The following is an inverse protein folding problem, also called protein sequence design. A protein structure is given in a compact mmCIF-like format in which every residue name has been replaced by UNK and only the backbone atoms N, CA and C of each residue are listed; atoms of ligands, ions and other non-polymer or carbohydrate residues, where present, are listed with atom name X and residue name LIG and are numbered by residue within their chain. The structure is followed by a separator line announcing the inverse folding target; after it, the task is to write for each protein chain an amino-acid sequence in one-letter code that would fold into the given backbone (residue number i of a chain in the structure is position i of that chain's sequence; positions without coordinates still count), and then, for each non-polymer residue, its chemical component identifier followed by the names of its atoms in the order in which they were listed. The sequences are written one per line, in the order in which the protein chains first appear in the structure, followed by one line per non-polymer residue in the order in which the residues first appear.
data_IF_108583480274
#
_entry.id   IF_108583480274
#
_cell.length_a   1.000
_cell.length_b   1.000
_cell.length_c   1.000
_cell.angle_alpha   90.00
_cell.angle_beta   90.00
_cell.angle_gamma   90.00
#
_symmetry.space_group_name_H-M   'P 1'
#
loop_
_entity.id
_entity.type
_entity.pdbx_description
1 polymer ?
#
# COMPACT_ATOMS: atom_id res chain seq x y z
N UNK A 1 36.70 18.44 -15.19
CA UNK A 1 35.73 17.17 -14.25
C UNK A 1 34.54 18.02 -13.94
N UNK A 2 33.46 18.48 -14.92
CA UNK A 2 32.39 19.10 -14.26
C UNK A 2 31.53 18.20 -14.19
N UNK A 3 31.00 17.79 -12.70
CA UNK A 3 29.88 17.12 -11.86
C UNK A 3 28.67 17.70 -12.87
N UNK A 4 27.72 17.19 -13.63
CA UNK A 4 26.40 17.90 -14.13
C UNK A 4 25.69 17.75 -12.75
N UNK A 5 25.29 19.02 -12.60
CA UNK A 5 24.88 19.44 -11.12
C UNK A 5 23.31 18.31 -11.16
N UNK A 6 22.91 17.26 -10.59
CA UNK A 6 21.84 16.58 -10.53
C UNK A 6 20.62 16.90 -9.76
N UNK A 7 19.43 17.59 -11.28
CA UNK A 7 18.44 18.24 -11.12
C UNK A 7 17.56 17.89 -9.98
N UNK A 8 17.13 17.96 -9.10
CA UNK A 8 16.22 17.43 -8.36
C UNK A 8 14.84 17.23 -8.73
N UNK A 9 14.16 16.14 -9.10
CA UNK A 9 12.53 15.97 -9.59
C UNK A 9 12.06 16.05 -9.17
N UNK A 10 11.84 16.04 -7.34
CA UNK A 10 11.38 16.21 -6.40
C UNK A 10 10.29 17.99 -6.51
N UNK A 11 10.97 18.71 -6.47
CA UNK A 11 10.33 20.13 -6.99
C UNK A 11 9.61 20.21 -7.83
N UNK A 12 9.95 19.82 -8.95
CA UNK A 12 9.27 20.00 -9.72
C UNK A 12 7.83 19.59 -9.80
N UNK A 13 8.10 18.47 -9.34
CA UNK A 13 6.49 17.04 -9.77
C UNK A 13 5.89 17.07 -7.92
N UNK A 14 6.48 18.41 -7.54
CA UNK A 14 5.91 18.48 -6.34
C UNK A 14 4.59 17.95 -5.68
N UNK A 15 3.30 18.15 -6.94
CA UNK A 15 1.99 17.94 -6.73
C UNK A 15 1.51 16.54 -7.15
N UNK A 16 2.79 16.06 -7.65
CA UNK A 16 2.49 14.55 -8.08
C UNK A 16 2.88 13.65 -6.57
N UNK A 17 4.34 13.92 -6.38
CA UNK A 17 4.72 13.59 -5.09
C UNK A 17 3.44 13.84 -4.00
N UNK A 18 3.36 15.11 -3.86
CA UNK A 18 2.15 15.45 -2.38
C UNK A 18 0.82 14.06 -2.87
N UNK A 19 0.74 13.96 -3.97
CA UNK A 19 -0.50 12.59 -4.25
C UNK A 19 -0.30 11.82 -4.20
N UNK A 20 1.11 11.04 -4.35
CA UNK A 20 1.95 9.71 -4.15
C UNK A 20 2.00 9.57 -2.54
N UNK A 21 2.13 10.44 -1.71
CA UNK A 21 2.38 10.23 -0.29
C UNK A 21 1.07 10.61 0.22
N UNK A 22 -0.30 11.62 -0.18
CA UNK A 22 -1.45 11.22 0.39
C UNK A 22 -2.32 9.60 0.33
N UNK A 23 -1.69 9.23 -1.21
CA UNK A 23 -2.08 7.82 -1.30
C UNK A 23 -1.46 6.57 -0.64
N UNK A 24 -0.43 6.85 -0.37
CA UNK A 24 0.49 6.05 0.44
C UNK A 24 -0.10 6.06 1.82
N UNK A 25 -0.01 7.04 2.43
CA UNK A 25 -1.04 7.34 3.80
C UNK A 25 -2.38 6.64 3.97
N UNK A 26 -2.89 7.23 3.16
CA UNK A 26 -4.46 6.54 2.75
C UNK A 26 -4.27 4.63 2.90
N UNK A 27 -3.51 4.45 2.01
CA UNK A 27 -2.81 2.70 2.01
C UNK A 27 -2.20 2.23 3.19
N UNK A 28 -1.71 3.16 4.21
CA UNK A 28 -1.23 2.40 5.15
C UNK A 28 -2.05 2.19 6.12
N UNK A 29 -2.43 3.90 6.51
CA UNK A 29 -3.53 3.85 7.09
C UNK A 29 -4.18 2.72 7.56
N UNK A 30 -5.44 2.45 6.35
CA UNK A 30 -6.23 1.00 6.21
C UNK A 30 -6.07 -0.16 6.60
N UNK A 31 -4.45 -0.46 5.95
CA UNK A 31 -3.64 -2.19 6.04
C UNK A 31 -3.43 -1.62 7.67
N UNK A 32 -3.37 -0.75 8.40
CA UNK A 32 -2.86 -0.50 9.56
C UNK A 32 -3.28 -0.70 10.50
N UNK A 33 -4.86 -0.46 10.20
CA UNK A 33 -6.55 -0.43 10.48
C UNK A 33 -6.67 -1.78 10.74
N UNK A 34 -6.45 -2.74 9.69
CA UNK A 34 -7.02 -3.58 9.29
C UNK A 34 -6.42 -4.76 10.23
N UNK A 35 -5.13 -5.01 10.08
CA UNK A 35 -4.14 -5.61 11.15
C UNK A 35 -3.67 -5.38 12.43
N UNK A 36 -4.79 -4.17 12.96
CA UNK A 36 -5.02 -3.98 14.60
C UNK A 36 -6.43 -4.55 14.98
N UNK A 37 -7.39 -4.23 13.85
CA UNK A 37 -8.96 -4.95 14.21
C UNK A 37 -9.25 -5.99 14.10
N UNK A 38 -8.97 -6.42 12.98
CA UNK A 38 -9.24 -7.52 12.15
C UNK A 38 -8.57 -8.78 13.55
N UNK A 39 -7.91 -8.75 14.20
CA UNK A 39 -7.09 -9.76 14.89
C UNK A 39 -7.65 -9.89 16.08
N UNK A 40 -8.05 -8.68 16.70
CA UNK A 40 -8.53 -8.10 17.82
C UNK A 40 -10.43 -8.80 17.98
N UNK A 41 -10.63 -8.83 16.97
CA UNK A 41 -12.41 -9.20 16.64
C UNK A 41 -12.06 -10.57 16.41
N UNK A 42 -11.25 -11.10 15.72
CA UNK A 42 -11.05 -12.34 15.42
C UNK A 42 -10.91 -13.26 16.79
N UNK A 43 -10.08 -12.95 17.98
CA UNK A 43 -9.73 -13.02 19.12
C UNK A 43 -11.18 -13.15 19.82
N UNK A 44 -11.58 -11.70 20.11
CA UNK A 44 -12.65 -11.81 21.14
C UNK A 44 -13.84 -12.42 20.53
N UNK A 45 -14.51 -12.58 19.17
CA UNK A 45 -15.99 -12.76 19.18
C UNK A 45 -15.77 -14.65 18.42
N UNK A 46 -14.23 -14.75 18.07
CA UNK A 46 -14.39 -16.08 17.37
C UNK A 46 -13.87 -16.95 17.75
N UNK A 47 -13.18 -16.57 18.67
CA UNK A 47 -11.95 -17.45 19.20
C UNK A 47 -10.71 -18.44 18.04
N UNK A 48 -10.51 -17.22 17.25
CA UNK A 48 -9.48 -17.84 15.91
C UNK A 48 -8.15 -17.32 16.28
N UNK A 49 -7.01 -18.22 16.08
CA UNK A 49 -5.49 -18.07 16.37
C UNK A 49 -5.35 -16.84 15.41
N UNK A 50 -4.99 -15.46 15.79
CA UNK A 50 -4.75 -14.52 15.20
C UNK A 50 -3.84 -14.40 13.73
N UNK A 51 -3.32 -15.34 14.28
CA UNK A 51 -1.70 -16.22 12.89
C UNK A 51 -2.27 -16.22 12.11
N UNK A 52 -3.09 -16.73 11.85
CA UNK A 52 -3.77 -17.28 10.85
C UNK A 52 -4.58 -16.55 10.05
N UNK A 53 -5.16 -15.11 10.15
CA UNK A 53 -5.87 -14.36 10.29
C UNK A 53 -5.22 -13.49 8.92
N UNK A 54 -4.07 -12.99 10.01
CA UNK A 54 -3.32 -12.36 9.55
C UNK A 54 -2.28 -12.62 8.42
N UNK A 55 -1.85 -13.96 8.14
CA UNK A 55 -1.28 -14.51 7.19
C UNK A 55 -2.24 -14.90 5.74
N UNK A 56 -3.37 -15.00 6.01
CA UNK A 56 -4.71 -14.94 4.82
C UNK A 56 -4.46 -13.51 4.81
N UNK A 57 -4.57 -12.91 5.16
CA UNK A 57 -5.24 -11.32 5.06
C UNK A 57 -4.09 -10.76 4.23
N UNK A 58 -2.71 -11.08 4.28
CA UNK A 58 -1.47 -10.71 3.75
C UNK A 58 -1.35 -11.14 2.35
N UNK A 59 -1.50 -12.31 2.10
CA UNK A 59 -1.93 -13.03 0.77
C UNK A 59 -2.93 -12.35 0.51
N UNK A 60 -4.63 -12.54 0.69
CA UNK A 60 -5.39 -11.83 -0.17
C UNK A 60 -4.96 -10.65 -0.86
N UNK A 61 -4.63 -9.87 0.57
CA UNK A 61 -4.12 -8.32 0.13
C UNK A 61 -3.25 -8.31 -1.09
N UNK A 62 -1.98 -9.07 -0.94
CA UNK A 62 -0.66 -9.05 -1.89
C UNK A 62 -1.46 -9.47 -3.15
N UNK A 63 -2.05 -10.70 -3.23
CA UNK A 63 -3.20 -11.34 -4.55
C UNK A 63 -3.54 -10.18 -5.90
N UNK A 64 -4.74 -9.78 -4.62
CA UNK A 64 -5.75 -8.53 -5.07
C UNK A 64 -4.53 -7.21 -5.92
N UNK A 65 -3.77 -6.89 -4.93
CA UNK A 65 -2.70 -5.50 -5.07
C UNK A 65 -2.31 -5.94 -6.37
N UNK A 66 -1.31 -7.44 -6.47
CA UNK A 66 -0.60 -7.85 -7.73
C UNK A 66 -1.54 -7.67 -8.78
N UNK A 67 -2.82 -8.45 -8.91
CA UNK A 67 -3.86 -7.99 -9.84
C UNK A 67 -4.01 -6.70 -10.29
N UNK A 68 -4.63 -5.43 -9.27
CA UNK A 68 -4.91 -4.55 -9.89
C UNK A 68 -3.71 -3.72 -10.35
N UNK A 69 -2.27 -4.08 -9.91
CA UNK A 69 -0.94 -3.37 -10.47
C UNK A 69 -0.78 -3.56 -11.77
N UNK A 70 -1.40 -4.74 -12.10
CA UNK A 70 -1.10 -5.36 -13.66
C UNK A 70 -2.24 -4.79 -14.94
N UNK A 71 -3.58 -4.66 -13.76
CA UNK A 71 -4.29 -4.07 -14.70
C UNK A 71 -3.97 -2.39 -15.24
N UNK A 72 -4.08 -2.01 -13.61
CA UNK A 72 -2.75 -0.76 -13.79
C UNK A 72 -2.25 -0.35 -14.83
N UNK A 73 -1.24 -1.00 -14.69
CA UNK A 73 -0.44 -0.88 -15.47
C UNK A 73 -0.50 -1.13 -17.06
N UNK A 74 -1.66 -1.61 -17.42
CA UNK A 74 -2.42 -1.94 -19.14
C UNK A 74 -3.15 -0.33 -18.80
N UNK A 75 -3.45 -0.22 -18.33
CA UNK A 75 -4.12 1.11 -18.12
C UNK A 75 -3.87 2.09 -18.36
N UNK A 76 -2.75 2.58 -17.79
CA UNK A 76 -1.58 4.05 -17.70
C UNK A 76 -0.94 3.61 -19.25
N UNK A 77 -0.24 2.40 -19.72
CA UNK A 77 0.00 2.52 -21.08
C UNK A 77 -1.02 2.96 -22.12
N UNK A 78 -2.24 3.15 -22.02
CA UNK A 78 -3.47 3.25 -23.19
C UNK A 78 -4.02 4.78 -22.88
#
# INVERSE_FOLDING_TARGET
MNATAVALGLKANWKQFSLLVLINAFVGGMVGIERTVVPLIGAEEFGVASSTLIVSFIVSFGVVKACANLVSGQLADT
#
